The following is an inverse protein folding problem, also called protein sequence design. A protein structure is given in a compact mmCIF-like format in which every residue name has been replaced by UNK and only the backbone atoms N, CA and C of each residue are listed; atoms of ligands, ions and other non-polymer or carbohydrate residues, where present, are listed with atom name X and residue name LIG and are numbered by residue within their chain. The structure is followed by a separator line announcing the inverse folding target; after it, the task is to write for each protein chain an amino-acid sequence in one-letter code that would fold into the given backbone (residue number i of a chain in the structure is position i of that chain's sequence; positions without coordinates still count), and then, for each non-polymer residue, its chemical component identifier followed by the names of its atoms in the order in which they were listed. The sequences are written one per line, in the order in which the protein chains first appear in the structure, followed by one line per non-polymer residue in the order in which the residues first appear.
data_IF_758418677349
#
_entry.id   IF_758418677349
#
_cell.length_a   1.000
_cell.length_b   1.000
_cell.length_c   1.000
_cell.angle_alpha   90.00
_cell.angle_beta   90.00
_cell.angle_gamma   90.00
#
_symmetry.space_group_name_H-M   'P 1'
#
loop_
_entity.id
_entity.type
_entity.pdbx_description
1 polymer ?
#
# COMPACT_ATOMS: atom_id res chain seq x y z
N UNK A 1 5.62 -17.32 24.59
CA UNK A 1 5.47 -16.98 22.80
C UNK A 1 4.04 -17.72 22.27
N UNK A 2 2.84 -16.31 22.27
CA UNK A 2 1.54 -16.75 22.04
C UNK A 2 1.70 -16.42 20.39
N UNK A 3 1.40 -17.08 19.47
CA UNK A 3 0.96 -17.16 18.27
C UNK A 3 -0.19 -16.50 18.02
N UNK A 4 -0.08 -15.20 17.10
CA UNK A 4 -1.33 -14.96 16.49
C UNK A 4 -2.16 -15.64 15.33
N UNK A 5 -3.03 -16.57 15.22
CA UNK A 5 -3.38 -17.50 14.37
C UNK A 5 -4.72 -16.14 13.51
N UNK A 6 -4.10 -15.40 12.59
CA UNK A 6 -4.97 -14.33 11.53
C UNK A 6 -5.54 -15.32 10.46
N UNK A 7 -6.83 -14.85 10.70
CA UNK A 7 -8.41 -15.83 10.21
C UNK A 7 -7.89 -14.85 8.94
N UNK A 8 -7.39 -15.25 7.57
CA UNK A 8 -7.94 -14.44 6.26
C UNK A 8 -9.31 -14.62 5.90
N UNK A 9 -10.09 -13.86 5.71
CA UNK A 9 -11.11 -13.77 5.48
C UNK A 9 -10.66 -12.85 3.69
N UNK A 10 -11.17 -13.66 3.03
CA UNK A 10 -11.04 -13.67 1.64
C UNK A 10 -12.42 -12.79 1.06
N UNK A 11 -12.73 -11.55 0.67
CA UNK A 11 -13.29 -10.69 0.44
C UNK A 11 -13.02 -10.47 -1.25
N UNK A 12 -13.63 -11.49 -1.97
CA UNK A 12 -13.50 -11.83 -3.15
C UNK A 12 -13.97 -9.82 -4.23
N UNK A 13 -13.18 -9.99 -5.01
CA UNK A 13 -13.45 -8.44 -5.72
C UNK A 13 -14.63 -9.75 -7.13
N UNK A 14 -15.99 -8.23 -7.25
CA UNK A 14 -17.00 -8.73 -8.01
C UNK A 14 -16.53 -7.54 -8.53
N UNK A 15 -16.05 -7.83 -9.82
CA UNK A 15 -16.18 -6.86 -11.24
C UNK A 15 -17.15 -7.23 -12.09
N UNK A 16 -18.13 -6.15 -12.05
CA UNK A 16 -19.18 -6.07 -12.94
C UNK A 16 -19.09 -6.02 -14.44
N UNK A 17 -18.98 -6.79 -14.98
CA UNK A 17 -19.05 -6.73 -16.88
C UNK A 17 -20.28 -6.09 -16.58
N UNK A 18 -21.25 -5.82 -17.50
CA UNK A 18 -21.82 -5.57 -18.93
C UNK A 18 -23.07 -6.75 -19.14
N UNK A 19 -24.33 -6.41 -18.72
CA UNK A 19 -25.32 -7.18 -18.88
C UNK A 19 -26.70 -7.07 -18.61
N UNK A 20 -27.36 -6.41 -19.51
CA UNK A 20 -29.03 -6.29 -19.33
C UNK A 20 -30.12 -6.56 -18.25
N UNK A 21 -30.56 -5.51 -17.57
CA UNK A 21 -31.41 -5.35 -16.47
C UNK A 21 -32.97 -4.83 -16.41
N UNK A 22 -33.37 -5.90 -16.76
CA UNK A 22 -35.03 -6.01 -16.59
C UNK A 22 -35.33 -4.89 -15.28
N UNK A 23 -36.53 -4.08 -16.03
CA UNK A 23 -37.26 -3.02 -15.16
C UNK A 23 -38.24 -3.93 -14.11
N UNK A 24 -38.17 -4.44 -13.20
CA UNK A 24 -39.33 -4.66 -12.76
C UNK A 24 -39.10 -4.03 -11.13
N UNK A 25 -40.33 -2.77 -10.39
CA UNK A 25 -40.44 -1.89 -9.89
C UNK A 25 -40.64 -2.86 -8.70
N UNK A 26 -40.50 -2.73 -7.27
CA UNK A 26 -40.65 -3.11 -6.05
C UNK A 26 -40.06 -2.55 -4.88
N UNK A 27 -40.64 -1.35 -4.00
CA UNK A 27 -40.86 -1.45 -2.76
C UNK A 27 -40.28 -0.65 -1.94
N UNK A 28 -40.23 0.51 -1.41
CA UNK A 28 -39.83 1.40 -0.75
C UNK A 28 -39.71 0.35 0.37
N UNK A 29 -38.84 0.20 1.16
CA UNK A 29 -38.14 -0.14 2.83
C UNK A 29 -37.74 0.89 3.41
N UNK A 30 -38.84 1.59 4.13
CA UNK A 30 -39.00 2.58 5.00
C UNK A 30 -38.08 1.75 6.26
N UNK A 31 -37.21 1.87 6.52
CA UNK A 31 -36.35 1.56 8.04
C UNK A 31 -36.00 3.24 9.06
N UNK A 32 -36.45 3.08 9.32
CA UNK A 32 -36.73 4.84 10.36
C UNK A 32 -35.52 3.98 11.23
N UNK A 33 -34.35 3.56 11.13
CA UNK A 33 -33.96 3.12 12.43
C UNK A 33 -33.00 4.43 12.92
N UNK A 34 -33.32 5.22 13.97
CA UNK A 34 -33.61 6.38 14.42
C UNK A 34 -32.01 6.70 14.30
N UNK A 35 -31.23 7.62 13.57
CA UNK A 35 -30.18 7.75 13.75
C UNK A 35 -30.18 9.27 14.58
N UNK A 36 -30.57 9.26 15.46
CA UNK A 36 -30.62 10.04 16.33
C UNK A 36 -29.06 10.43 17.06
N UNK A 37 -28.45 11.40 16.28
CA UNK A 37 -27.63 11.92 17.15
C UNK A 37 -27.95 12.52 18.85
N UNK A 38 -27.78 11.07 19.44
CA UNK A 38 -28.59 11.54 20.51
C UNK A 38 -27.41 12.26 20.98
N UNK A 39 -27.46 13.91 20.95
CA UNK A 39 -27.15 15.35 21.31
C UNK A 39 -26.83 14.69 22.89
N UNK A 40 -26.04 14.37 23.53
CA UNK A 40 -25.51 14.04 24.85
C UNK A 40 -27.15 14.71 25.75
N UNK A 41 -27.59 13.71 26.69
CA UNK A 41 -28.41 13.79 27.43
C UNK A 41 -27.97 14.88 28.80
N UNK A 42 -28.14 16.26 28.45
CA UNK A 42 -27.61 17.27 29.55
C UNK A 42 -27.08 16.84 30.85
N UNK A 43 -28.48 16.14 31.21
CA UNK A 43 -28.11 15.23 32.42
C UNK A 43 -26.96 14.33 32.64
N UNK A 44 -26.42 13.94 32.06
CA UNK A 44 -25.23 12.82 32.29
C UNK A 44 -23.73 13.33 31.41
N UNK A 45 -23.84 14.66 30.75
CA UNK A 45 -22.45 15.08 29.90
C UNK A 45 -22.05 15.91 31.54
N UNK A 46 -22.68 16.29 32.32
CA UNK A 46 -22.19 16.80 34.20
C UNK A 46 -21.42 15.50 34.65
N UNK A 47 -21.60 14.66 34.36
CA UNK A 47 -21.19 13.51 35.63
C UNK A 47 -19.44 12.85 35.06
N UNK A 48 -19.55 12.69 33.63
CA UNK A 48 -18.55 12.47 32.81
C UNK A 48 -18.55 13.67 31.22
N UNK A 49 -17.51 13.95 30.92
CA UNK A 49 -17.10 14.71 30.00
C UNK A 49 -16.69 13.09 28.44
N UNK A 50 -16.67 14.02 27.83
CA UNK A 50 -16.63 12.80 26.63
C UNK A 50 -15.18 12.29 26.26
N UNK A 51 -14.07 13.51 26.66
CA UNK A 51 -12.48 12.98 26.78
C UNK A 51 -12.51 12.14 27.57
N UNK A 52 -13.20 12.33 28.95
CA UNK A 52 -12.51 11.14 29.56
C UNK A 52 -13.45 9.65 29.37
N UNK A 53 -14.47 10.39 29.03
CA UNK A 53 -15.34 8.81 28.57
C UNK A 53 -14.57 8.01 27.63
N UNK A 54 -14.04 8.78 26.72
CA UNK A 54 -13.28 8.00 25.41
C UNK A 54 -11.46 7.41 25.80
N UNK A 55 -11.23 8.10 27.16
CA UNK A 55 -10.10 8.03 27.28
C UNK A 55 -9.76 6.81 28.77
N UNK A 56 -10.32 7.13 29.53
CA UNK A 56 -10.96 6.05 31.00
C UNK A 56 -10.57 4.61 30.70
N UNK A 57 -9.58 3.94 31.31
CA UNK A 57 -9.86 2.04 31.03
C UNK A 57 -11.00 1.47 31.17
N UNK A 58 -11.34 0.85 30.42
CA UNK A 58 -12.30 -0.22 30.81
C UNK A 58 -12.50 -0.44 32.48
N UNK A 59 -11.80 -0.82 33.05
CA UNK A 59 -11.63 -1.33 34.49
C UNK A 59 -12.11 0.23 35.32
N UNK A 60 -11.65 1.12 35.20
CA UNK A 60 -11.92 2.20 35.73
C UNK A 60 -13.19 3.00 35.18
N UNK A 61 -13.73 3.24 34.45
CA UNK A 61 -15.35 3.34 33.97
C UNK A 61 -16.31 2.45 34.62
N UNK A 62 -15.90 1.06 34.92
CA UNK A 62 -16.94 0.50 35.85
C UNK A 62 -16.60 0.79 37.07
N UNK A 63 -15.77 1.12 37.30
CA UNK A 63 -15.48 1.42 38.72
C UNK A 63 -16.11 2.95 38.99
N UNK A 64 -15.77 4.02 38.53
CA UNK A 64 -16.48 4.74 38.76
C UNK A 64 -18.44 4.78 38.46
N UNK A 65 -18.47 3.93 37.67
CA UNK A 65 -20.25 4.07 37.71
C UNK A 65 -20.85 2.86 38.63
N UNK A 66 -20.04 1.93 39.19
CA UNK A 66 -20.53 1.39 40.55
C UNK A 66 -20.64 2.47 41.86
N UNK A 67 -19.12 2.95 41.90
CA UNK A 67 -18.85 4.02 42.86
C UNK A 67 -19.82 5.11 43.08
N UNK A 68 -20.79 5.26 41.79
CA UNK A 68 -21.60 6.88 41.89
C UNK A 68 -22.50 5.96 41.88
N UNK A 69 -23.23 4.74 42.02
CA UNK A 69 -24.27 4.26 42.18
C UNK A 69 -25.24 4.28 41.05
N UNK A 70 -24.91 4.30 39.62
CA UNK A 70 -26.55 4.88 38.79
C UNK A 70 -26.70 4.00 38.14
N UNK A 71 -28.20 4.57 37.92
CA UNK A 71 -28.68 2.94 37.66
C UNK A 71 -28.67 2.09 36.38
N UNK A 72 -29.08 1.05 36.06
CA UNK A 72 -28.49 0.09 34.97
C UNK A 72 -28.95 1.06 33.45
N UNK A 73 -29.98 1.47 33.51
CA UNK A 73 -30.16 2.46 32.20
C UNK A 73 -29.00 3.54 31.93
N UNK A 74 -28.81 4.03 32.44
CA UNK A 74 -28.18 5.18 32.55
C UNK A 74 -26.62 4.83 32.11
N UNK A 75 -25.89 3.46 32.63
CA UNK A 75 -24.90 2.86 32.76
C UNK A 75 -24.75 2.32 30.96
N UNK A 76 -25.80 1.94 30.84
CA UNK A 76 -25.60 1.16 29.58
C UNK A 76 -25.66 2.66 28.34
N UNK A 77 -26.55 3.77 28.61
CA UNK A 77 -26.25 4.55 27.78
C UNK A 77 -24.42 5.16 27.53
N UNK A 78 -24.06 5.85 28.79
CA UNK A 78 -22.27 6.02 28.65
C UNK A 78 -22.11 4.91 28.31
N UNK A 79 -22.07 3.96 28.57
CA UNK A 79 -21.44 2.64 27.07
C UNK A 79 -21.67 2.92 26.22
N UNK A 80 -22.98 2.90 25.72
CA UNK A 80 -23.21 3.19 24.31
C UNK A 80 -22.49 4.31 24.07
N UNK A 81 -22.76 5.54 24.68
CA UNK A 81 -21.94 7.15 24.38
C UNK A 81 -20.26 6.61 23.98
N UNK A 82 -19.75 6.13 25.03
CA UNK A 82 -18.09 5.63 24.95
C UNK A 82 -17.71 4.85 23.27
N UNK A 83 -18.49 3.82 23.11
CA UNK A 83 -18.49 2.94 21.99
C UNK A 83 -18.35 3.91 20.64
N UNK A 84 -20.10 4.76 20.57
CA UNK A 84 -19.60 5.57 19.77
C UNK A 84 -18.38 6.85 19.34
N UNK A 85 -17.66 7.31 20.63
CA UNK A 85 -16.84 8.20 20.58
C UNK A 85 -15.24 7.25 20.06
N UNK A 86 -15.53 5.89 20.82
CA UNK A 86 -14.35 5.38 20.80
C UNK A 86 -14.25 5.13 19.27
N UNK A 87 -15.40 4.48 18.29
CA UNK A 87 -15.74 3.99 16.86
C UNK A 87 -15.36 5.72 15.92
N UNK A 88 -15.67 6.68 16.16
CA UNK A 88 -15.41 7.91 15.81
C UNK A 88 -13.70 8.09 15.18
N UNK A 89 -13.29 7.82 16.62
CA UNK A 89 -11.63 8.21 17.03
C UNK A 89 -11.28 6.88 16.10
N UNK A 90 -11.53 5.33 15.83
CA UNK A 90 -11.36 4.44 15.37
C UNK A 90 -11.38 4.67 13.59
N UNK A 91 -12.13 5.40 13.51
CA UNK A 91 -12.73 6.02 11.59
C UNK A 91 -11.58 6.94 11.37
N UNK A 92 -11.61 8.12 12.23
CA UNK A 92 -10.32 8.69 12.00
C UNK A 92 -8.79 8.33 11.87
N UNK A 93 -8.27 7.27 12.86
CA UNK A 93 -7.32 6.62 12.89
C UNK A 93 -6.78 5.55 11.62
N UNK A 94 -8.29 5.39 11.33
CA UNK A 94 -8.07 4.20 9.88
C UNK A 94 -7.94 5.00 9.19
N UNK A 95 -8.33 5.94 8.49
CA UNK A 95 -8.41 6.74 7.36
C UNK A 95 -7.00 7.72 7.50
N UNK A 96 -5.99 7.71 8.82
CA UNK A 96 -4.90 8.39 8.79
C UNK A 96 -4.05 7.22 8.67
N UNK A 97 -4.01 6.10 8.84
CA UNK A 97 -2.98 5.29 9.09
C UNK A 97 -3.03 4.43 7.50
N UNK A 98 -4.33 4.72 6.88
CA UNK A 98 -4.35 4.38 5.15
C UNK A 98 -3.78 5.34 4.37
N UNK A 99 -3.85 6.65 4.62
CA UNK A 99 -3.22 7.65 3.81
C UNK A 99 -1.55 7.80 4.24
N UNK A 100 -1.22 7.54 5.16
CA UNK A 100 -0.07 7.31 5.26
C UNK A 100 0.85 6.22 4.66
N UNK A 101 0.14 5.00 5.06
CA UNK A 101 0.46 3.57 3.99
C UNK A 101 0.89 4.13 2.76
N UNK A 102 -0.55 4.72 1.90
CA UNK A 102 -0.55 5.11 0.02
C UNK A 102 0.49 5.74 0.40
N UNK A 103 0.58 6.89 0.90
CA UNK A 103 1.41 7.49 0.58
C UNK A 103 2.96 7.02 0.69
N UNK A 104 3.43 6.40 1.74
CA UNK A 104 4.64 5.54 2.01
C UNK A 104 4.83 4.49 0.53
N UNK A 105 4.14 3.98 0.36
CA UNK A 105 3.63 3.51 -1.08
C UNK A 105 4.07 3.66 -1.98
N UNK A 106 3.38 5.36 -2.43
CA UNK A 106 3.92 6.44 -3.49
C UNK A 106 5.01 6.74 -3.50
N UNK A 107 5.94 7.14 -2.39
CA UNK A 107 7.09 7.29 -2.46
C UNK A 107 8.38 6.56 -2.49
N UNK A 108 8.00 5.01 -1.91
CA UNK A 108 9.11 3.85 -2.49
C UNK A 108 8.80 3.88 -3.87
N UNK A 109 7.54 3.71 -4.49
CA UNK A 109 7.45 3.52 -5.81
C UNK A 109 7.81 4.56 -6.72
N UNK A 110 8.04 5.67 -6.69
CA UNK A 110 9.00 6.94 -6.75
C UNK A 110 10.47 6.83 -6.99
N UNK A 111 10.64 6.17 -5.61
CA UNK A 111 12.52 6.11 -5.55
C UNK A 111 12.69 5.07 -6.47
N UNK A 112 11.93 3.58 -6.40
CA UNK A 112 12.84 2.60 -6.98
C UNK A 112 12.40 2.80 -8.76
N UNK A 113 11.00 3.67 -9.05
CA UNK A 113 11.53 4.09 -10.41
C UNK A 113 12.71 4.64 -10.84
N UNK A 114 12.95 5.60 -10.15
CA UNK A 114 14.19 6.59 -10.29
C UNK A 114 15.49 6.00 -10.48
N UNK A 115 15.63 5.13 -9.43
CA UNK A 115 16.80 3.90 -9.71
C UNK A 115 16.80 3.05 -10.91
N UNK A 116 15.60 2.93 -11.17
CA UNK A 116 15.69 1.96 -12.78
C UNK A 116 16.32 2.81 -13.72
N UNK A 117 15.55 4.18 -13.60
CA UNK A 117 15.68 4.88 -14.50
C UNK A 117 17.42 5.38 -14.58
N UNK A 118 18.48 5.41 -13.61
CA UNK A 118 19.40 5.74 -13.50
C UNK A 118 19.94 4.44 -13.60
N UNK A 119 19.89 3.04 -13.51
CA UNK A 119 20.59 1.81 -13.48
C UNK A 119 20.83 2.08 -15.08
N UNK A 120 19.60 1.91 -16.17
CA UNK A 120 19.21 2.01 -17.34
C UNK A 120 20.57 2.95 -17.73
N UNK A 121 20.28 4.73 -17.91
CA UNK A 121 21.20 5.24 -18.27
C UNK A 121 22.93 4.90 -17.78
N UNK A 122 22.99 4.11 -16.92
CA UNK A 122 24.24 4.08 -16.28
C UNK A 122 24.72 2.53 -17.69
N UNK A 123 23.79 1.71 -17.40
CA UNK A 123 24.11 0.62 -18.60
C UNK A 123 23.89 0.66 -19.84
N UNK A 124 23.01 1.78 -20.49
CA UNK A 124 23.54 2.47 -21.88
C UNK A 124 24.63 2.91 -22.11
N UNK A 125 25.38 3.82 -20.86
CA UNK A 125 26.88 4.16 -20.92
C UNK A 125 27.73 3.20 -20.91
N UNK A 126 27.69 2.07 -20.20
CA UNK A 126 28.71 0.84 -20.35
C UNK A 126 28.35 0.07 -21.61
N UNK A 127 27.36 -0.28 -22.24
CA UNK A 127 26.98 -0.73 -23.32
C UNK A 127 27.74 0.04 -24.93
N UNK A 128 27.69 1.27 -24.53
CA UNK A 128 28.47 2.36 -25.70
C UNK A 128 30.20 1.81 -25.42
N UNK A 129 30.59 2.16 -24.33
CA UNK A 129 32.00 1.75 -23.95
C UNK A 129 31.97 0.13 -24.23
N UNK A 130 31.66 -0.69 -23.62
CA UNK A 130 31.69 -2.07 -24.39
C UNK A 130 32.21 -2.22 -25.83
N UNK A 131 31.10 -1.59 -26.32
CA UNK A 131 31.23 -1.73 -28.01
C UNK A 131 32.28 -0.52 -28.65
N UNK A 132 32.45 0.30 -28.13
CA UNK A 132 34.14 1.13 -28.21
C UNK A 132 35.42 0.28 -28.00
N UNK A 133 35.24 -0.12 -26.90
CA UNK A 133 36.74 -1.13 -26.48
C UNK A 133 36.33 -2.40 -27.80
N UNK A 134 35.48 -3.32 -28.11
CA UNK A 134 35.29 -4.19 -29.13
C UNK A 134 35.93 -3.91 -30.36
N UNK A 135 35.40 -2.26 -30.82
CA UNK A 135 35.85 -1.55 -31.94
C UNK A 135 37.55 -1.17 -31.94
N UNK A 136 37.90 -0.94 -31.21
CA UNK A 136 39.52 -0.66 -30.60
C UNK A 136 40.40 -2.13 -30.72
N UNK A 137 39.59 -3.24 -29.94
CA UNK A 137 40.53 -4.15 -29.66
C UNK A 137 40.35 -5.01 -31.37
N UNK A 138 39.08 -4.67 -32.27
CA UNK A 138 39.12 -5.32 -33.56
C UNK A 138 40.07 -5.17 -34.51
N UNK A 139 40.09 -3.46 -34.45
CA UNK A 139 41.44 -2.98 -35.03
C UNK A 139 42.73 -2.93 -35.08
N UNK A 140 42.91 -3.55 -33.70
CA UNK A 140 44.49 -3.97 -33.20
C UNK A 140 44.56 -5.60 -33.85
N UNK A 141 43.48 -6.09 -33.67
CA UNK A 141 43.51 -7.27 -34.11
C UNK A 141 43.75 -7.49 -35.56
N UNK A 142 42.89 -7.00 -36.24
CA UNK A 142 43.42 -6.49 -37.40
C UNK A 142 44.91 -6.06 -38.08
N UNK A 143 45.19 -5.03 -37.56
CA UNK A 143 46.59 -4.68 -37.84
C UNK A 143 47.46 -5.99 -37.58
N UNK A 144 47.35 -6.64 -36.50
CA UNK A 144 48.39 -7.80 -36.23
C UNK A 144 48.13 -8.76 -37.27
N UNK A 145 47.13 -9.49 -37.81
CA UNK A 145 46.69 -9.85 -38.63
C UNK A 145 47.50 -9.44 -40.07
N UNK A 146 47.52 -8.49 -40.28
CA UNK A 146 48.23 -7.85 -41.62
C UNK A 146 49.54 -8.04 -41.04
N UNK A 147 50.20 -7.61 -40.30
CA UNK A 147 51.43 -7.67 -39.66
C UNK A 147 52.10 -8.87 -39.51
N UNK A 148 51.41 -10.19 -39.89
CA UNK A 148 51.97 -11.50 -39.20
C UNK A 148 52.22 -11.27 -38.19
N UNK A 149 51.51 -10.76 -37.11
CA UNK A 149 51.95 -10.61 -35.83
C UNK A 149 51.54 -11.59 -34.94
N UNK A 150 51.64 -12.62 -33.95
CA UNK A 150 51.14 -13.79 -33.66
C UNK A 150 50.58 -13.40 -32.41
N UNK A 151 49.22 -13.11 -32.36
CA UNK A 151 48.53 -12.60 -31.12
C UNK A 151 48.51 -14.01 -30.38
N UNK A 152 48.51 -14.23 -29.40
CA UNK A 152 48.15 -15.14 -28.38
C UNK A 152 47.13 -14.89 -27.30
N UNK A 153 45.73 -16.22 -27.95
CA UNK A 153 44.83 -15.70 -27.08
C UNK A 153 44.64 -15.89 -25.54
N UNK A 154 44.73 -14.69 -24.48
CA UNK A 154 45.03 -15.33 -23.32
C UNK A 154 43.24 -14.49 -22.92
N UNK A 155 42.75 -14.68 -22.89
CA UNK A 155 40.98 -14.58 -21.98
C UNK A 155 39.95 -13.94 -22.89
N UNK A 156 40.05 -13.75 -24.08
CA UNK A 156 38.76 -12.93 -24.87
C UNK A 156 38.55 -13.97 -25.84
N UNK A 157 37.15 -14.97 -25.77
CA UNK A 157 36.40 -15.63 -26.67
C UNK A 157 36.02 -14.77 -27.78
N UNK A 158 36.44 -14.96 -28.89
CA UNK A 158 35.97 -14.28 -30.35
C UNK A 158 35.00 -14.91 -30.97
N UNK A 159 34.50 -16.03 -30.59
CA UNK A 159 32.95 -16.58 -30.90
C UNK A 159 32.01 -15.39 -30.75
N UNK A 160 31.64 -14.03 -30.23
CA UNK A 160 30.47 -13.27 -30.20
C UNK A 160 30.79 -12.08 -31.12
N UNK A 161 31.82 -11.76 -32.08
CA UNK A 161 31.74 -10.73 -33.01
C UNK A 161 31.10 -11.22 -34.02
N UNK A 162 30.18 -12.06 -34.48
CA UNK A 162 29.15 -12.60 -35.74
C UNK A 162 27.98 -11.59 -34.94
N UNK A 163 27.24 -10.22 -35.90
CA UNK A 163 26.14 -9.44 -35.71
C UNK A 163 25.07 -9.95 -35.04
N UNK A 164 24.37 -9.34 -34.39
CA UNK A 164 23.07 -9.31 -33.99
C UNK A 164 22.39 -8.20 -34.33
N UNK A 165 21.91 -8.08 -34.79
CA UNK A 165 21.07 -7.24 -34.97
C UNK A 165 19.79 -7.24 -34.79
N UNK A 166 19.08 -6.62 -34.13
CA UNK A 166 17.66 -6.04 -33.52
C UNK A 166 17.31 -7.18 -32.54
N UNK A 167 17.42 -6.38 -30.92
CA UNK A 167 16.15 -6.49 -30.28
C UNK A 167 15.63 -5.92 -29.76
N UNK A 168 14.89 -5.02 -31.22
CA UNK A 168 13.19 -4.45 -30.36
C UNK A 168 12.82 -4.56 -29.40
N UNK A 169 13.08 -4.06 -27.64
CA UNK A 169 12.08 -4.63 -26.92
C UNK A 169 11.34 -3.51 -26.72
N UNK A 170 10.04 -3.56 -27.53
CA UNK A 170 8.69 -2.83 -27.60
C UNK A 170 7.84 -3.39 -26.46
N UNK A 171 8.29 -2.11 -25.21
CA UNK A 171 7.18 -2.27 -24.14
C UNK A 171 6.06 -1.44 -24.44
N UNK A 172 4.93 -2.19 -25.00
CA UNK A 172 3.76 -0.94 -24.85
C UNK A 172 3.11 -1.20 -23.26
N UNK A 173 2.17 0.23 -23.63
CA UNK A 173 1.70 0.74 -22.50
C UNK A 173 0.58 0.10 -22.48
#
# INVERSE_FOLDING_TARGET
MKGFNASHHNMGLMINEDGSGHVSGGESLSSPHNFETRRADPKYGNIISDDQLSTLDIKDLNRILRDQGLPKETIEKLKQRRRTLKNRKYATDCREKKDTEVSHLQETQSDETSTIEELEVANSILQKEIDELKRRYQAVVRHAKVENIRITERNVPLSGLSSNTNAQITHSS
#
